data_IF_520432840757
#
_entry.id   IF_520432840757
#
_cell.length_a   1.000
_cell.length_b   1.000
_cell.length_c   1.000
_cell.angle_alpha   90.00
_cell.angle_beta   90.00
_cell.angle_gamma   90.00
#
_symmetry.space_group_name_H-M   'P 1'
#
loop_
_entity.id
_entity.type
_entity.pdbx_description
1 polymer ?
#
# COMPACT_ATOMS: atom_id res chain seq x y z
N UNK A 1 -2.47 19.11 1.63
CA UNK A 1 -3.13 18.45 1.29
C UNK A 1 -3.14 17.93 -0.17
N UNK A 2 -2.29 16.35 -0.40
CA UNK A 2 -2.37 16.29 -1.91
C UNK A 2 -3.52 16.42 -2.28
N UNK A 3 -4.03 16.27 -3.74
CA UNK A 3 -5.14 16.49 -4.24
C UNK A 3 -5.09 14.57 -4.97
N UNK A 4 -6.36 14.47 -5.28
CA UNK A 4 -6.43 13.04 -5.62
C UNK A 4 -5.99 12.57 -6.62
N UNK A 5 -5.81 13.42 -7.90
CA UNK A 5 -4.47 13.17 -8.85
C UNK A 5 -3.40 13.21 -8.76
N UNK A 6 -2.67 14.01 -7.25
CA UNK A 6 -1.52 14.20 -7.30
C UNK A 6 -1.28 12.74 -6.54
N UNK A 7 -2.02 12.06 -5.32
CA UNK A 7 -2.71 10.90 -4.86
C UNK A 7 -2.16 9.33 -5.78
N UNK A 8 -2.85 9.84 -6.78
CA UNK A 8 -3.06 8.20 -7.25
C UNK A 8 -1.62 8.66 -8.22
N UNK A 9 -0.90 9.62 -9.04
CA UNK A 9 0.15 9.66 -9.36
C UNK A 9 1.14 8.91 -8.65
N UNK A 10 1.12 9.00 -7.39
CA UNK A 10 2.11 8.65 -6.69
C UNK A 10 1.94 7.12 -6.46
N UNK A 11 0.81 7.28 -6.13
CA UNK A 11 0.27 5.33 -5.75
C UNK A 11 0.47 4.66 -6.74
N UNK A 12 0.36 4.97 -8.64
CA UNK A 12 0.88 4.30 -9.47
C UNK A 12 1.80 4.05 -9.95
N UNK A 13 3.06 4.93 -9.59
CA UNK A 13 4.25 5.04 -9.68
C UNK A 13 4.88 3.74 -9.23
N UNK A 14 5.34 2.81 -10.22
CA UNK A 14 6.65 1.70 -9.72
C UNK A 14 5.12 0.25 -9.29
N UNK A 15 3.70 0.94 -9.29
CA UNK A 15 2.45 -0.68 -9.25
C UNK A 15 2.57 -1.09 -10.90
N UNK A 16 2.77 -2.34 -10.72
CA UNK A 16 2.41 -3.18 -11.87
C UNK A 16 1.08 -3.11 -12.25
N UNK A 17 0.28 -3.16 -11.63
CA UNK A 17 -1.39 -2.81 -11.66
C UNK A 17 -2.30 -2.48 -10.55
N UNK A 18 -3.10 -2.05 -10.94
CA UNK A 18 -4.37 -1.32 -9.91
C UNK A 18 -5.68 -2.46 -10.06
N UNK A 19 -6.19 -2.78 -9.36
CA UNK A 19 -7.48 -3.87 -10.12
C UNK A 19 -8.35 -2.62 -9.28
N UNK A 20 -9.90 -2.55 -10.17
CA UNK A 20 -10.21 -1.55 -10.22
C UNK A 20 -10.42 -0.10 -9.77
N UNK A 21 -9.21 0.66 -10.45
CA UNK A 21 -8.89 1.88 -10.34
C UNK A 21 -10.11 2.92 -10.45
N UNK A 22 -10.78 2.40 -10.27
CA UNK A 22 -12.31 3.46 -10.43
C UNK A 22 -12.59 3.49 -8.77
N UNK A 23 -13.05 2.47 -8.21
CA UNK A 23 -13.14 2.39 -6.74
C UNK A 23 -11.84 2.13 -5.91
N UNK A 24 -10.52 2.10 -5.93
CA UNK A 24 -9.94 3.01 -5.63
C UNK A 24 -9.57 4.55 -5.28
N UNK A 25 -10.52 5.14 -6.70
CA UNK A 25 -10.30 6.98 -6.50
C UNK A 25 -11.84 7.45 -6.08
N UNK A 26 -12.94 6.37 -5.83
CA UNK A 26 -14.25 6.54 -4.98
C UNK A 26 -13.87 6.51 -3.38
N UNK A 27 -13.43 5.86 -3.15
CA UNK A 27 -12.08 5.28 -1.62
C UNK A 27 -11.55 6.40 -1.30
N UNK A 28 -10.31 7.14 -2.12
CA UNK A 28 -9.42 8.61 -1.71
C UNK A 28 -10.80 9.28 -1.47
N UNK A 29 -11.72 9.82 -2.38
CA UNK A 29 -12.96 11.12 -2.52
C UNK A 29 -13.62 11.25 -1.14
N UNK A 30 -13.64 10.39 -0.33
CA UNK A 30 -14.16 10.08 1.10
C UNK A 30 -12.98 10.51 2.05
N UNK A 31 -12.52 11.40 1.11
CA UNK A 31 -11.42 12.37 2.61
C UNK A 31 -11.33 11.59 3.83
N UNK A 32 -11.38 10.27 4.48
CA UNK A 32 -11.00 9.55 5.55
C UNK A 32 -9.73 8.74 5.17
N UNK A 33 -8.77 8.86 6.00
CA UNK A 33 -7.33 7.44 5.73
C UNK A 33 -7.80 6.22 5.37
N UNK A 34 -7.23 6.02 4.14
CA UNK A 34 -7.33 4.14 3.83
C UNK A 34 -6.71 3.46 4.87
N UNK A 35 -6.91 1.92 4.88
CA UNK A 35 -6.38 1.03 6.11
C UNK A 35 -5.79 -0.07 4.74
N UNK A 36 -4.73 0.27 4.69
CA UNK A 36 -3.70 -0.67 3.52
C UNK A 36 -2.94 -1.81 4.22
N UNK A 37 -2.90 -2.57 3.70
CA UNK A 37 -2.80 -3.77 4.30
C UNK A 37 -1.78 -4.65 3.55
N UNK A 38 -0.54 -5.37 3.98
CA UNK A 38 0.43 -6.17 3.34
C UNK A 38 0.38 -7.38 4.29
N UNK A 39 0.31 -8.34 3.71
CA UNK A 39 0.44 -9.64 4.52
C UNK A 39 1.78 -10.34 4.38
N UNK A 40 2.66 -10.79 5.24
CA UNK A 40 4.08 -10.99 4.89
C UNK A 40 3.86 -12.52 5.75
N UNK A 41 4.74 -13.74 4.99
CA UNK A 41 4.88 -14.86 5.16
C UNK A 41 5.82 -14.96 6.06
N UNK A 42 6.09 -15.14 7.34
CA UNK A 42 7.45 -15.41 8.09
C UNK A 42 8.30 -16.69 8.11
N UNK A 43 7.76 -17.82 6.80
CA UNK A 43 9.08 -18.68 6.44
C UNK A 43 10.27 -19.25 6.31
N UNK A 44 10.28 -17.87 5.53
CA UNK A 44 11.91 -16.96 5.61
C UNK A 44 12.14 -16.06 6.49
N UNK A 45 13.25 -15.80 7.67
CA UNK A 45 13.39 -14.91 8.08
C UNK A 45 14.02 -13.55 7.89
N UNK A 46 14.64 -13.99 6.88
CA UNK A 46 15.91 -12.89 5.91
C UNK A 46 14.80 -12.13 4.81
N UNK A 47 14.89 -10.73 5.26
CA UNK A 47 14.35 -9.26 4.28
C UNK A 47 15.56 -9.48 3.68
N UNK A 48 15.24 -9.28 2.12
CA UNK A 48 16.09 -9.11 1.37
C UNK A 48 15.66 -7.97 0.45
N UNK A 49 16.31 -7.17 -0.25
CA UNK A 49 16.09 -5.69 -1.09
C UNK A 49 14.99 -5.54 -1.91
N UNK A 50 14.59 -7.29 -2.59
CA UNK A 50 12.81 -7.28 -2.87
C UNK A 50 11.99 -6.76 -2.19
N UNK A 51 11.86 -6.80 -0.74
CA UNK A 51 10.98 -6.43 0.35
C UNK A 51 10.84 -5.04 -0.10
N UNK A 52 11.50 -3.74 0.28
CA UNK A 52 11.45 -2.92 -0.16
C UNK A 52 10.80 -2.15 -0.66
N UNK A 53 10.22 -3.01 -2.38
CA UNK A 53 9.40 -2.30 -3.34
C UNK A 53 7.79 -2.27 -2.77
N UNK A 54 7.78 -3.91 -1.91
CA UNK A 54 6.06 -2.94 -1.24
C UNK A 54 6.13 -2.68 -0.19
N UNK A 55 7.32 -2.49 0.78
CA UNK A 55 7.35 -1.24 1.92
C UNK A 55 7.50 -0.02 1.71
N UNK A 56 8.07 0.67 0.31
CA UNK A 56 8.35 1.79 -0.34
C UNK A 56 6.58 2.17 -0.34
N UNK A 57 5.99 1.52 -1.57
CA UNK A 57 4.75 1.56 -1.68
C UNK A 57 3.77 1.70 -0.21
N UNK A 58 4.10 0.99 0.68
CA UNK A 58 3.35 1.36 2.21
C UNK A 58 3.75 2.90 2.55
N UNK A 59 4.97 3.56 2.42
CA UNK A 59 5.66 4.28 3.00
C UNK A 59 4.99 5.50 2.12
N UNK A 60 4.70 5.49 0.70
CA UNK A 60 3.69 6.47 0.07
C UNK A 60 2.58 6.76 0.51
N UNK A 61 1.83 5.50 0.75
CA UNK A 61 0.56 5.45 1.58
C UNK A 61 0.74 6.10 2.94
N UNK A 62 1.10 6.09 3.61
CA UNK A 62 2.02 6.71 5.31
C UNK A 62 2.07 8.04 5.02
N UNK A 63 2.79 8.71 3.58
CA UNK A 63 2.50 10.02 3.42
C UNK A 63 1.81 10.75 2.84
N UNK A 64 0.92 9.69 2.00
CA UNK A 64 -0.16 11.01 1.85
C UNK A 64 -1.33 10.72 2.83
N UNK A 65 -0.86 10.42 3.93
CA UNK A 65 -2.16 10.42 5.69
C UNK A 65 -2.98 9.10 5.79
N UNK A 66 -2.51 7.67 4.78
CA UNK A 66 -3.29 6.89 5.30
C UNK A 66 -2.71 5.57 5.98
N UNK A 67 -3.21 5.06 6.69
CA UNK A 67 -2.58 4.02 7.72
C UNK A 67 -2.56 2.67 6.89
N UNK A 68 -1.12 2.13 7.19
CA UNK A 68 -0.83 1.04 6.91
C UNK A 68 -0.82 -0.10 8.05
N UNK A 69 -0.92 -1.36 7.65
CA UNK A 69 -1.04 -2.49 8.68
C UNK A 69 -0.39 -3.52 7.91
N UNK A 70 0.91 -3.62 8.71
CA UNK A 70 1.99 -5.37 8.21
C UNK A 70 1.03 -6.21 8.94
N UNK A 71 0.52 -7.53 8.23
CA UNK A 71 0.11 -9.15 8.76
C UNK A 71 1.36 -9.67 8.91
N UNK A 72 1.30 -10.66 10.02
CA UNK A 72 2.09 -11.77 9.55
C UNK A 72 1.36 -12.77 9.72
N UNK A 73 2.08 -13.56 8.72
CA UNK A 73 0.48 -14.78 8.67
C UNK A 73 1.46 -16.42 9.40
N UNK A 74 1.75 -16.31 10.52
CA UNK A 74 1.62 -17.51 11.42
C UNK A 74 0.64 -18.32 11.23
N UNK A 75 -0.28 -18.80 10.81
CA UNK A 75 -0.80 -19.49 10.70
C UNK A 75 -1.28 -20.33 8.93
N UNK A 76 -0.89 -19.56 8.20
CA UNK A 76 -0.62 -20.25 6.88
C UNK A 76 0.85 -21.00 6.33
N UNK A 77 1.89 -20.54 7.46
CA UNK A 77 3.39 -20.79 7.11
C UNK A 77 3.39 -22.30 7.08
#
# INVERSE_FOLDING_TARGET
>A
MFDIKEQLKIIKKGTLEIINEKELIEKLKRGRPLVVKLGVDPTAPDIHLGHTVVLNKLRDFQKLGHHVVLIIGSGTA
#
